data_IF_941472133866
#
_entry.id   IF_941472133866
#
_cell.length_a   1.000
_cell.length_b   1.000
_cell.length_c   1.000
_cell.angle_alpha   90.00
_cell.angle_beta   90.00
_cell.angle_gamma   90.00
#
_symmetry.space_group_name_H-M   'P 1'
#
loop_
_entity.id
_entity.type
_entity.pdbx_description
1 polymer ?
#
# COMPACT_ATOMS: atom_id res chain seq x y z
N UNK A 1 12.81 -16.63 3.76
CA UNK A 1 11.74 -15.97 2.26
C UNK A 1 11.47 -14.89 2.59
N UNK A 2 11.57 -13.65 2.01
CA UNK A 2 11.25 -12.43 2.25
C UNK A 2 9.81 -12.36 2.35
N UNK A 3 9.37 -12.24 3.60
CA UNK A 3 7.56 -12.54 3.05
C UNK A 3 6.79 -11.14 2.02
N UNK A 4 6.63 -11.88 0.54
CA UNK A 4 5.42 -10.63 0.09
C UNK A 4 4.34 -11.20 0.75
N UNK A 5 3.64 -9.92 1.40
CA UNK A 5 2.06 -9.84 0.74
C UNK A 5 1.49 -10.25 -0.05
N UNK A 6 0.40 -9.71 -0.55
CA UNK A 6 -0.44 -10.13 -1.69
C UNK A 6 0.15 -9.47 -3.28
N UNK A 7 -0.14 -10.14 -3.58
CA UNK A 7 0.72 -10.42 -4.91
C UNK A 7 -0.38 -10.45 -5.60
N UNK A 8 -0.71 -9.29 -6.60
CA UNK A 8 -2.11 -9.31 -7.34
C UNK A 8 -1.38 -9.17 -8.91
N UNK A 9 -1.75 -9.82 -9.52
CA UNK A 9 -2.19 -10.39 -11.09
C UNK A 9 -3.06 -10.19 -11.92
N UNK A 10 -2.99 -10.19 -13.22
CA UNK A 10 -3.72 -9.74 -14.46
C UNK A 10 -5.29 -10.25 -14.33
N UNK A 11 -5.63 -10.90 -13.28
CA UNK A 11 -7.08 -11.35 -13.59
C UNK A 11 -7.31 -11.06 -12.18
N UNK A 12 -7.17 -10.74 -11.25
CA UNK A 12 -7.86 -10.03 -9.83
C UNK A 12 -8.14 -8.74 -10.57
N UNK A 13 -9.59 -8.86 -10.58
CA UNK A 13 -10.38 -7.24 -10.93
C UNK A 13 -10.69 -5.88 -9.33
N UNK A 14 -11.31 -7.48 -8.53
CA UNK A 14 -11.51 -6.28 -7.17
C UNK A 14 -11.30 -7.07 -5.71
N UNK A 15 -10.99 -6.18 -4.61
CA UNK A 15 -11.05 -6.75 -3.65
C UNK A 15 -11.70 -5.56 -2.78
N UNK A 16 -12.47 -6.36 -2.08
CA UNK A 16 -13.91 -5.91 -1.26
C UNK A 16 -13.81 -6.11 0.14
N UNK A 17 -14.23 -4.99 1.41
CA UNK A 17 -13.91 -5.35 2.61
C UNK A 17 -14.96 -5.03 3.13
N UNK A 18 -15.28 -5.08 4.58
CA UNK A 18 -16.66 -4.91 5.30
C UNK A 18 -18.01 -5.63 5.01
N UNK A 19 -17.13 -7.00 5.27
CA UNK A 19 -18.05 -8.33 5.98
C UNK A 19 -18.22 -8.63 6.71
N UNK A 20 -18.90 -9.50 7.88
CA UNK A 20 -19.46 -10.23 8.87
C UNK A 20 -19.01 -11.64 8.95
N UNK A 21 -18.53 -12.08 8.22
CA UNK A 21 -18.52 -13.27 7.91
C UNK A 21 -18.41 -13.99 6.41
N UNK A 22 -17.56 -14.59 5.72
CA UNK A 22 -17.68 -15.36 4.35
C UNK A 22 -17.92 -17.12 5.08
N UNK A 23 -19.46 -17.02 4.81
CA UNK A 23 -19.98 -18.82 4.46
C UNK A 23 -20.56 -18.75 3.61
N UNK A 24 -20.88 -19.89 3.03
CA UNK A 24 -21.43 -20.45 1.48
C UNK A 24 -22.83 -19.54 1.63
N UNK A 25 -23.55 -18.69 0.70
CA UNK A 25 -24.69 -18.06 1.06
C UNK A 25 -24.71 -16.83 0.98
N UNK A 26 -23.11 -16.27 2.04
CA UNK A 26 -23.36 -15.06 2.62
C UNK A 26 -24.04 -13.98 1.11
N UNK A 27 -24.85 -12.80 1.84
CA UNK A 27 -25.44 -11.83 1.26
C UNK A 27 -24.39 -10.87 0.97
N UNK A 28 -23.66 -11.12 -0.02
CA UNK A 28 -22.64 -9.69 -0.67
C UNK A 28 -23.00 -8.35 -0.29
N UNK A 29 -24.36 -8.05 -0.48
CA UNK A 29 -24.78 -6.59 -0.41
C UNK A 29 -24.86 -6.24 0.70
N UNK A 30 -25.25 -6.91 1.85
CA UNK A 30 -25.06 -6.84 3.15
C UNK A 30 -23.49 -6.36 3.96
N UNK A 31 -22.88 -5.08 2.89
CA UNK A 31 -21.46 -5.15 3.54
C UNK A 31 -21.67 -3.40 4.19
N UNK A 32 -20.79 -3.16 5.38
CA UNK A 32 -20.82 -2.09 6.28
C UNK A 32 -19.46 -2.07 6.95
N UNK A 33 -18.55 -1.66 6.10
CA UNK A 33 -16.90 -1.47 6.23
C UNK A 33 -16.49 -0.75 7.25
N UNK A 34 -17.46 0.02 8.09
CA UNK A 34 -17.16 0.36 9.39
C UNK A 34 -17.69 -0.43 10.48
N UNK A 35 -18.44 -1.30 10.71
CA UNK A 35 -18.74 -2.36 11.77
C UNK A 35 -17.29 -3.83 11.31
N UNK A 36 -17.31 -3.72 9.96
CA UNK A 36 -16.57 -4.93 9.84
C UNK A 36 -15.69 -4.54 8.85
N UNK A 37 -14.06 -4.06 9.84
CA UNK A 37 -13.36 -3.83 9.43
C UNK A 37 -12.33 -5.10 8.48
N UNK A 38 -12.38 -4.66 7.49
CA UNK A 38 -11.14 -6.02 6.85
C UNK A 38 -9.95 -5.29 6.53
N UNK A 39 -8.60 -6.33 7.35
CA UNK A 39 -7.57 -5.98 7.25
C UNK A 39 -6.49 -6.82 6.80
N UNK A 40 -5.33 -6.22 6.17
CA UNK A 40 -4.24 -6.59 5.56
C UNK A 40 -3.13 -5.95 6.42
N UNK A 41 -2.58 -7.15 6.96
CA UNK A 41 -1.38 -6.69 7.94
C UNK A 41 -0.03 -7.38 7.32
N UNK A 42 0.86 -6.71 7.29
CA UNK A 42 2.23 -6.93 7.32
C UNK A 42 2.80 -7.64 8.88
N UNK A 43 2.52 -7.44 9.42
CA UNK A 43 2.99 -7.69 11.11
C UNK A 43 2.83 -9.30 10.91
N UNK A 44 4.30 -9.93 10.75
CA UNK A 44 4.40 -11.29 11.03
C UNK A 44 4.52 -11.68 12.15
N UNK A 45 5.12 -11.04 13.38
CA UNK A 45 5.82 -11.50 14.48
C UNK A 45 4.90 -11.31 15.87
N UNK A 46 3.67 -10.78 15.26
CA UNK A 46 2.40 -10.20 15.88
C UNK A 46 2.53 -8.96 17.45
N UNK A 47 3.70 -8.15 16.70
CA UNK A 47 4.20 -7.13 17.95
C UNK A 47 3.48 -5.48 17.66
N UNK A 48 2.40 -5.52 16.82
CA UNK A 48 1.74 -4.56 16.06
C UNK A 48 2.73 -3.03 15.62
N UNK A 49 3.57 -3.19 14.91
CA UNK A 49 4.80 -2.52 14.33
C UNK A 49 4.90 -2.58 13.44
N UNK A 50 5.75 -1.98 12.10
CA UNK A 50 6.37 -2.24 11.30
C UNK A 50 7.97 -2.35 11.17
N UNK A 51 8.46 -3.51 11.24
CA UNK A 51 9.83 -3.67 11.23
C UNK A 51 10.55 -5.09 11.17
N UNK A 52 11.92 -4.84 11.37
CA UNK A 52 12.73 -6.12 10.72
C UNK A 52 11.88 -7.47 11.13
N UNK A 53 11.73 -7.97 9.66
CA UNK A 53 11.16 -9.60 9.97
C UNK A 53 9.36 -9.39 8.95
N UNK A 54 8.99 -8.32 9.05
CA UNK A 54 7.54 -7.96 8.39
C UNK A 54 7.80 -8.05 6.58
N UNK A 55 6.78 -7.84 6.75
CA UNK A 55 6.53 -7.81 4.70
C UNK A 55 5.89 -6.82 4.23
N UNK A 56 5.66 -6.39 3.30
CA UNK A 56 5.45 -5.56 2.60
C UNK A 56 3.80 -5.95 1.88
N UNK A 57 2.76 -4.75 1.41
CA UNK A 57 1.50 -5.55 1.90
C UNK A 57 0.94 -6.26 0.40
N UNK A 58 1.02 -5.25 -0.31
CA UNK A 58 0.51 -5.16 -1.67
C UNK A 58 1.70 -4.76 -2.96
N UNK A 59 1.69 -5.85 -3.66
CA UNK A 59 2.04 -5.37 -5.18
C UNK A 59 1.46 -5.75 -6.63
N UNK A 60 1.20 -4.21 -7.07
CA UNK A 60 0.23 -4.49 -8.33
C UNK A 60 1.71 -4.67 -9.93
N UNK A 61 1.85 -5.31 -10.89
CA UNK A 61 2.72 -5.40 -11.61
C UNK A 61 1.93 -5.44 -12.73
N UNK A 62 0.64 -5.82 -12.99
CA UNK A 62 0.07 -5.20 -14.14
C UNK A 62 -1.64 -6.15 -13.77
N UNK A 63 -2.06 -5.27 -14.65
CA UNK A 63 -3.72 -5.11 -15.29
C UNK A 63 -4.67 -3.51 -13.97
N UNK A 64 -5.53 -4.55 -13.96
CA UNK A 64 -6.63 -3.00 -13.45
C UNK A 64 -7.43 -3.64 -11.95
N UNK A 65 -7.21 -3.23 -11.20
CA UNK A 65 -7.96 -3.71 -9.86
C UNK A 65 -8.28 -2.40 -8.71
N UNK A 66 -9.46 -2.55 -8.34
CA UNK A 66 -10.14 -1.74 -7.67
C UNK A 66 -10.31 -2.54 -6.00
N UNK A 67 -9.96 -1.48 -5.37
CA UNK A 67 -9.96 -2.06 -3.77
C UNK A 67 -10.67 -1.26 -2.91
N UNK A 68 -11.64 -1.93 -2.37
CA UNK A 68 -12.79 -0.59 -1.59
C UNK A 68 -13.00 -1.54 -0.04
N UNK A 69 -13.02 -0.36 0.80
CA UNK A 69 -13.09 -1.06 2.63
C UNK A 69 -12.18 -1.64 2.94
N UNK A 70 -11.12 -1.59 2.59
CA UNK A 70 -9.66 -2.18 3.24
C UNK A 70 -9.03 -1.66 4.14
N UNK A 71 -8.27 -1.59 5.35
CA UNK A 71 -6.91 -1.41 6.04
C UNK A 71 -6.31 -2.20 5.78
N UNK A 72 -5.22 -1.43 5.27
CA UNK A 72 -3.85 -1.83 5.05
C UNK A 72 -2.67 -1.11 6.09
N UNK A 73 -2.36 -2.14 7.07
CA UNK A 73 -1.38 -1.44 8.12
C UNK A 73 0.15 -2.47 8.49
N UNK A 74 1.16 -1.98 9.32
CA UNK A 74 2.09 -2.76 9.64
C UNK A 74 3.12 -3.28 7.95
N UNK A 75 2.97 -2.75 6.95
CA UNK A 75 3.93 -2.72 5.95
C UNK A 75 5.50 -2.35 6.40
N UNK A 76 6.30 -3.27 5.68
CA UNK A 76 7.80 -3.19 6.14
C UNK A 76 8.60 -3.31 4.84
N UNK A 77 9.40 -2.48 4.47
CA UNK A 77 10.25 -2.84 3.72
C UNK A 77 11.88 -2.31 4.22
N UNK A 78 12.59 -3.39 3.88
CA UNK A 78 14.28 -3.11 3.78
C UNK A 78 15.05 -2.65 2.48
N UNK A 79 16.22 -2.25 2.76
CA UNK A 79 17.13 -1.60 1.87
C UNK A 79 17.44 -2.99 1.28
N UNK A 80 18.07 -4.58 2.01
CA UNK A 80 17.65 -5.68 1.30
C UNK A 80 16.81 -5.74 0.39
N UNK A 81 15.22 -5.67 0.91
CA UNK A 81 14.10 -5.86 -0.03
C UNK A 81 13.86 -5.26 -1.01
N UNK A 82 13.98 -3.92 -1.22
CA UNK A 82 14.32 -3.20 -2.00
C UNK A 82 14.79 -3.62 -3.09
N UNK A 83 16.23 -3.87 -2.86
CA UNK A 83 17.49 -4.08 -3.88
C UNK A 83 17.00 -5.77 -4.58
N UNK A 84 16.05 -6.56 -3.74
CA UNK A 84 16.40 -7.33 -4.67
C UNK A 84 14.71 -8.40 -4.70
N UNK A 85 13.57 -7.13 -4.52
CA UNK A 85 12.17 -7.65 -4.86
C UNK A 85 12.02 -6.47 -5.20
N UNK A 86 10.86 -6.34 -5.85
CA UNK A 86 10.06 -5.23 -6.29
C UNK A 86 9.05 -5.05 -5.33
N UNK A 87 8.89 -4.53 -4.02
CA UNK A 87 7.84 -4.49 -3.08
C UNK A 87 7.82 -2.89 -2.28
N UNK A 88 6.71 -2.42 -2.02
CA UNK A 88 6.60 -1.55 -1.03
C UNK A 88 5.75 -2.09 0.57
N UNK A 89 6.44 -0.84 0.72
CA UNK A 89 5.74 -1.27 2.56
C UNK A 89 4.29 -1.76 2.71
N UNK A 90 3.38 -0.36 2.09
CA UNK A 90 1.72 -0.52 1.46
C UNK A 90 1.77 -0.88 0.36
N UNK A 91 1.51 0.07 -0.26
CA UNK A 91 1.39 -0.54 -2.24
C UNK A 91 2.15 0.25 -2.88
N UNK A 92 2.63 -0.84 -3.43
CA UNK A 92 3.76 -1.08 -4.73
C UNK A 92 3.18 -1.16 -5.69
N UNK A 93 3.18 -0.04 -7.11
CA UNK A 93 3.10 -0.36 -8.58
C UNK A 93 4.29 -0.16 -9.04
N UNK A 94 4.11 -1.08 -10.01
CA UNK A 94 5.66 -1.16 -10.94
C UNK A 94 5.11 -1.70 -12.60
N UNK A 95 3.79 -1.83 -12.86
CA UNK A 95 3.28 -1.66 -13.95
C UNK A 95 3.84 -0.58 -15.36
N UNK A 96 3.47 -1.16 -16.30
CA UNK A 96 3.89 -0.74 -17.33
C UNK A 96 2.77 0.95 -17.60
N UNK A 97 3.16 1.65 -18.07
CA UNK A 97 2.45 3.00 -18.74
C UNK A 97 1.27 2.39 -19.51
N UNK A 98 0.09 2.25 -18.97
CA UNK A 98 -1.21 1.94 -19.40
C UNK A 98 -1.72 0.83 -19.10
N UNK A 99 -0.37 -0.23 -18.92
CA UNK A 99 -1.45 -1.72 -18.52
C UNK A 99 -1.43 -1.65 -16.67
N UNK A 100 -1.19 -0.63 -16.23
CA UNK A 100 -1.29 -1.24 -14.53
C UNK A 100 -2.15 0.50 -13.76
N UNK A 101 -3.06 -0.55 -13.32
CA UNK A 101 -3.83 0.88 -12.08
C UNK A 101 -4.29 0.16 -10.96
N UNK A 102 -4.06 0.93 -9.94
CA UNK A 102 -5.33 0.90 -8.54
C UNK A 102 -6.01 1.90 -8.58
N UNK A 103 -7.21 1.39 -7.93
CA UNK A 103 -8.07 2.08 -7.51
C UNK A 103 -8.60 2.09 -6.08
N UNK A 104 -8.63 3.06 -4.97
CA UNK A 104 -8.74 2.75 -3.64
C UNK A 104 -9.79 3.28 -3.43
N UNK A 105 -10.73 2.82 -2.63
CA UNK A 105 -12.24 3.44 -2.54
C UNK A 105 -12.62 3.33 -0.92
N UNK A 106 -12.53 4.48 -0.27
CA UNK A 106 -12.75 4.47 1.56
C UNK A 106 -11.53 3.01 2.43
N UNK A 107 -10.59 3.05 1.82
CA UNK A 107 -9.23 2.76 2.04
C UNK A 107 -8.86 3.57 3.46
N UNK A 108 -7.81 2.43 3.97
CA UNK A 108 -7.11 3.30 5.30
C UNK A 108 -5.50 2.29 5.10
N UNK A 109 -4.40 3.58 5.07
CA UNK A 109 -3.17 2.79 5.08
C UNK A 109 -2.40 3.59 6.31
N UNK A 110 -2.23 2.80 7.20
CA UNK A 110 -1.10 3.43 8.11
C UNK A 110 0.00 2.34 8.62
N UNK A 111 0.76 3.07 9.57
CA UNK A 111 1.49 2.44 10.43
C UNK A 111 2.70 1.57 9.04
N UNK A 112 2.70 1.84 8.21
CA UNK A 112 3.80 1.25 7.22
C UNK A 112 5.08 2.44 7.52
N UNK A 113 6.03 1.56 7.06
CA UNK A 113 7.35 1.87 7.46
C UNK A 113 8.40 1.22 5.96
N UNK A 114 9.02 2.68 5.06
CA UNK A 114 10.17 1.98 4.02
C UNK A 114 11.07 2.24 4.91
N UNK A 115 12.23 1.34 5.28
CA UNK A 115 13.50 1.44 6.08
C UNK A 115 14.63 1.59 4.51
N UNK A 116 14.06 1.98 3.46
CA UNK A 116 15.05 2.32 2.67
C UNK A 116 15.74 3.63 2.31
N UNK A 117 17.52 3.09 2.31
CA UNK A 117 17.91 4.94 2.79
C UNK A 117 18.83 5.03 1.18
N UNK A 118 19.26 4.44 0.34
CA UNK A 118 20.13 4.44 -0.71
C UNK A 118 19.33 4.47 -1.93
N UNK A 119 18.64 3.06 -2.47
CA UNK A 119 17.92 2.98 -3.76
C UNK A 119 17.14 3.83 -4.46
N UNK A 120 17.13 4.06 -5.23
CA UNK A 120 15.99 4.41 -6.13
C UNK A 120 14.33 3.93 -5.82
N UNK A 121 14.45 2.77 -5.04
CA UNK A 121 12.88 3.17 -4.44
C UNK A 121 12.42 3.54 -2.91
N UNK A 122 13.33 4.44 -2.32
CA UNK A 122 13.18 5.04 -1.18
C UNK A 122 11.66 6.04 -1.03
N UNK A 123 11.23 5.79 0.12
CA UNK A 123 10.26 6.72 0.72
C UNK A 123 8.63 5.75 -0.21
N UNK A 124 7.76 6.69 -0.13
CA UNK A 124 6.34 6.34 -0.31
C UNK A 124 6.02 4.87 0.24
N UNK A 125 5.97 4.97 2.00
CA UNK A 125 5.83 3.87 2.48
C UNK A 125 4.05 3.45 2.42
N UNK A 126 3.00 4.33 2.33
CA UNK A 126 1.94 4.03 2.13
C UNK A 126 2.18 3.79 0.74
N UNK A 127 2.10 4.43 -0.66
CA UNK A 127 2.00 4.33 -1.41
C UNK A 127 3.20 3.90 -2.60
N UNK A 128 3.70 3.60 -3.32
CA UNK A 128 5.22 3.73 -4.23
C UNK A 128 4.65 3.61 -5.76
N UNK A 129 4.96 3.93 -6.23
CA UNK A 129 4.00 4.32 -7.98
C UNK A 129 5.98 4.39 -8.60
N UNK A 130 6.22 3.44 -9.31
CA UNK A 130 7.38 3.39 -9.72
C UNK A 130 7.20 3.54 -11.41
N UNK A 131 5.63 3.00 -11.91
CA UNK A 131 5.15 3.23 -13.41
C UNK A 131 3.54 2.88 -12.97
N UNK A 132 2.83 3.20 -13.95
CA UNK A 132 1.58 3.05 -13.75
C UNK A 132 0.36 4.23 -12.85
N UNK A 133 -1.00 4.13 -12.80
CA UNK A 133 -1.74 4.91 -12.40
C UNK A 133 -2.23 4.86 -10.83
N UNK A 134 -2.38 5.05 -10.02
CA UNK A 134 -2.94 5.21 -8.75
C UNK A 134 -4.17 6.02 -8.22
N UNK A 135 -5.19 6.14 -8.26
CA UNK A 135 -6.59 6.87 -7.97
C UNK A 135 -7.21 5.97 -6.10
N UNK A 136 -7.23 7.25 -5.56
CA UNK A 136 -7.11 7.22 -4.17
C UNK A 136 -8.36 8.05 -3.79
N UNK A 137 -9.57 7.60 -3.53
CA UNK A 137 -10.98 8.00 -3.10
C UNK A 137 -10.94 8.20 -1.74
N UNK A 138 -11.25 8.85 -1.05
CA UNK A 138 -11.47 9.08 0.19
C UNK A 138 -11.06 7.95 1.12
N UNK A 139 -9.66 8.24 0.70
CA UNK A 139 -8.34 7.04 1.38
C UNK A 139 -7.68 7.77 2.52
N UNK A 140 -7.69 7.41 3.66
CA UNK A 140 -7.03 8.11 5.05
C UNK A 140 -5.48 7.34 4.92
N UNK A 141 -4.27 8.59 4.51
CA UNK A 141 -3.08 7.84 5.09
C UNK A 141 -2.81 7.99 6.22
N UNK A 142 -2.08 7.04 7.37
CA UNK A 142 -1.73 7.69 8.44
C UNK A 142 -0.86 7.07 9.25
N UNK A 143 0.09 7.54 9.91
CA UNK A 143 1.24 7.64 10.37
C UNK A 143 2.04 6.53 9.93
N UNK A 144 2.16 6.78 8.72
CA UNK A 144 3.71 6.17 7.81
C UNK A 144 4.85 6.48 7.65
N UNK A 145 5.70 5.92 7.70
CA UNK A 145 7.20 6.43 7.77
C UNK A 145 8.19 5.96 7.09
N UNK A 146 9.00 6.75 6.42
CA UNK A 146 9.79 6.60 5.66
C UNK A 146 11.37 7.03 6.20
N UNK A 147 12.22 5.94 5.86
CA UNK A 147 13.62 6.77 6.70
C UNK A 147 14.44 7.46 5.57
N UNK A 148 14.16 7.38 4.23
CA UNK A 148 14.91 7.67 3.18
C UNK A 148 14.05 8.92 2.52
N UNK A 149 13.75 9.47 1.39
CA UNK A 149 13.03 10.39 0.68
C UNK A 149 11.78 10.22 0.55
N UNK A 150 10.84 11.26 0.61
CA UNK A 150 9.60 11.38 0.44
C UNK A 150 8.31 11.04 1.46
N UNK A 151 7.28 11.51 1.41
CA UNK A 151 6.71 11.63 2.32
C UNK A 151 5.92 9.95 2.15
N UNK A 152 4.54 9.99 2.61
CA UNK A 152 3.43 8.95 2.54
C UNK A 152 3.28 8.23 0.97
N UNK A 153 3.15 9.28 -0.03
CA UNK A 153 3.47 9.00 -1.39
C UNK A 153 4.37 9.03 -2.06
N UNK A 154 4.83 8.67 -3.01
CA UNK A 154 6.12 8.59 -3.96
C UNK A 154 5.61 8.13 -5.29
N UNK A 155 6.22 9.19 -6.53
CA UNK A 155 6.22 9.19 -7.97
C UNK A 155 7.76 9.09 -8.24
N UNK A 156 8.29 7.69 -8.75
CA UNK A 156 9.40 7.46 -9.23
C UNK A 156 10.07 7.60 -10.39
N UNK A 157 8.82 7.42 -11.18
CA UNK A 157 9.20 7.80 -12.66
C UNK A 157 7.96 8.94 -13.36
N UNK A 158 8.71 9.41 -14.47
CA UNK A 158 7.62 10.45 -15.83
C UNK A 158 6.36 9.72 -16.38
N UNK A 159 6.14 8.09 -15.61
CA UNK A 159 5.10 7.70 -16.43
C UNK A 159 3.95 6.94 -14.67
N UNK A 160 4.48 7.38 -13.84
CA UNK A 160 3.67 6.68 -12.86
C UNK A 160 2.71 8.38 -12.25
N UNK A 161 1.63 8.13 -12.00
CA UNK A 161 0.52 8.71 -11.97
C UNK A 161 -0.03 8.50 -10.59
N UNK A 162 -0.77 9.74 -9.74
CA UNK A 162 -1.34 9.52 -8.18
C UNK A 162 -2.67 10.22 -8.47
N UNK A 163 -3.80 10.27 -8.47
CA UNK A 163 -4.99 10.85 -8.07
C UNK A 163 -5.31 11.15 -6.69
N UNK A 164 -5.68 11.59 -6.54
CA UNK A 164 -6.12 11.86 -4.79
C UNK A 164 -7.50 12.68 -4.64
N UNK A 165 -8.42 12.75 -4.16
CA UNK A 165 -9.66 12.74 -3.86
C UNK A 165 -9.99 12.68 -2.66
N UNK A 166 -10.59 13.55 -2.18
CA UNK A 166 -11.59 13.57 -0.49
C UNK A 166 -10.17 12.91 0.37
N UNK A 167 -8.71 12.74 0.21
CA UNK A 167 -8.01 12.19 0.71
C UNK A 167 -7.48 12.48 2.57
N UNK A 168 -7.54 12.01 3.47
CA UNK A 168 -6.28 12.79 4.52
C UNK A 168 -5.12 12.15 4.90
N UNK A 169 -4.58 13.01 4.86
CA UNK A 169 -3.27 12.84 5.46
C UNK A 169 -2.73 12.96 6.40
N UNK A 170 -2.19 12.28 7.45
CA UNK A 170 -1.84 12.61 9.21
C UNK A 170 -0.96 11.66 9.45
N UNK A 171 -0.12 12.16 10.16
CA UNK A 171 1.30 11.86 11.25
C UNK A 171 2.04 11.14 10.18
N UNK A 172 1.89 11.36 8.57
CA UNK A 172 3.16 10.53 8.10
C UNK A 172 4.45 11.40 7.86
N UNK A 173 5.42 10.92 7.94
CA UNK A 173 7.06 11.54 8.60
C UNK A 173 8.25 10.51 7.56
N UNK A 174 8.94 11.58 7.16
CA UNK A 174 10.06 10.81 7.04
C UNK A 174 11.48 11.98 7.69
N UNK A 175 12.53 10.99 7.89
CA UNK A 175 13.47 11.59 8.55
C UNK A 175 14.96 11.24 7.23
N UNK A 176 14.79 11.35 6.17
CA UNK A 176 15.77 11.74 5.13
C UNK A 176 16.15 13.14 5.00
N UNK A 177 17.36 13.23 4.58
CA UNK A 177 17.80 14.90 4.55
C UNK A 177 17.19 15.59 3.15
N UNK A 178 16.36 14.94 2.27
CA UNK A 178 16.34 15.25 0.86
C UNK A 178 14.45 15.36 1.25
N UNK A 179 14.11 16.24 0.84
CA UNK A 179 12.98 16.98 0.51
C UNK A 179 11.41 16.59 2.60
N UNK A 180 11.65 17.72 2.12
CA UNK A 180 10.26 18.18 3.25
C UNK A 180 9.23 18.43 2.43
N UNK A 181 8.34 17.76 2.51
CA UNK A 181 7.13 17.30 1.85
C UNK A 181 5.86 17.87 2.73
#
# INVERSE_FOLDING_TARGET
ESGLGVIVRKNVKAIKGGYSQFSEGTDVSARDIDAYVTVISGDVNGNKQADAGDCGLLLVKKGHIAIEGVTFQYGYVSEADASTTECGSGIYVSGGAGDTSIELTDCVIRDCTSAVTTSAKQGGPAVFVLSGQVRLNKVNLLDNKAVGRGGAVRCSSKTAVVFMNGCLLKGNSHNGSWGNG
#
